data_IF_281365982084
#
_entry.id   IF_281365982084
#
_cell.length_a   1.000
_cell.length_b   1.000
_cell.length_c   1.000
_cell.angle_alpha   90.00
_cell.angle_beta   90.00
_cell.angle_gamma   90.00
#
_symmetry.space_group_name_H-M   'P 1'
#
loop_
_entity.id
_entity.type
_entity.pdbx_description
1 polymer ?
#
# COMPACT_ATOMS: atom_id res chain seq x y z
N UNK A 1 7.15 19.33 -2.99
CA UNK A 1 6.52 19.06 -4.33
C UNK A 1 5.29 20.11 -4.16
N UNK A 2 5.14 20.93 -4.94
CA UNK A 2 3.12 21.89 -5.46
C UNK A 2 1.94 21.06 -5.40
N UNK A 3 1.76 21.17 -4.90
CA UNK A 3 0.19 20.67 -5.40
C UNK A 3 -0.30 20.63 -7.02
N UNK A 4 -0.21 21.81 -7.44
CA UNK A 4 -0.57 21.33 -8.84
C UNK A 4 0.32 21.06 -9.86
N UNK A 5 1.43 20.58 -9.49
CA UNK A 5 2.77 19.57 -9.87
C UNK A 5 2.28 18.61 -10.07
N UNK A 6 1.58 18.20 -8.86
CA UNK A 6 0.92 16.67 -8.47
C UNK A 6 -0.31 15.96 -9.35
N UNK A 7 -1.07 17.31 -9.86
CA UNK A 7 -2.05 17.24 -10.64
C UNK A 7 -1.65 16.98 -12.18
N UNK A 8 -0.45 17.95 -12.64
CA UNK A 8 0.11 17.33 -13.89
C UNK A 8 0.98 15.88 -13.61
N UNK A 9 1.73 15.63 -12.99
CA UNK A 9 2.11 14.36 -12.78
C UNK A 9 1.36 13.22 -12.86
N UNK A 10 0.14 13.42 -12.13
CA UNK A 10 -0.79 12.60 -12.73
C UNK A 10 -1.85 12.37 -13.75
N UNK A 11 -2.01 13.47 -15.04
CA UNK A 11 -2.55 13.60 -15.99
C UNK A 11 -1.22 13.39 -16.93
N UNK A 12 0.08 13.28 -17.07
CA UNK A 12 1.11 12.81 -17.61
C UNK A 12 1.19 10.92 -17.55
N UNK A 13 0.88 10.38 -15.63
CA UNK A 13 0.79 9.24 -15.55
C UNK A 13 -0.54 8.20 -16.22
N UNK A 14 -1.60 9.30 -16.19
CA UNK A 14 -2.92 8.25 -16.73
C UNK A 14 -2.72 8.53 -18.31
N UNK A 15 -1.94 9.39 -18.70
CA UNK A 15 -1.59 9.06 -20.55
C UNK A 15 -0.97 7.83 -20.53
N UNK A 16 0.25 7.93 -19.58
CA UNK A 16 1.38 6.67 -20.19
C UNK A 16 0.76 5.40 -19.72
N UNK A 17 -0.58 5.32 -18.72
CA UNK A 17 -1.25 3.72 -18.27
C UNK A 17 -2.04 3.74 -19.47
N UNK A 18 -2.91 4.80 -20.02
CA UNK A 18 -3.56 4.34 -21.13
C UNK A 18 -3.09 4.11 -22.50
N UNK A 19 -1.67 4.51 -22.96
CA UNK A 19 -0.66 4.41 -23.84
C UNK A 19 -0.32 3.13 -24.05
N UNK A 20 -0.40 2.72 -22.78
CA UNK A 20 0.32 0.86 -22.64
C UNK A 20 -0.70 -0.14 -22.56
N UNK A 21 -2.46 0.33 -22.39
CA UNK A 21 -2.80 -0.86 -22.20
C UNK A 21 -4.58 0.40 -21.90
N UNK A 22 -5.40 0.54 -23.20
CA UNK A 22 -6.80 1.52 -23.20
C UNK A 22 -7.49 0.80 -22.39
N UNK A 23 -7.47 -0.14 -21.61
CA UNK A 23 -8.49 -0.91 -20.91
C UNK A 23 -8.36 -0.77 -19.51
N UNK A 24 -7.33 -0.15 -19.08
CA UNK A 24 -6.45 -0.58 -17.58
C UNK A 24 -7.33 0.33 -16.61
N UNK A 25 -7.49 1.33 -16.31
CA UNK A 25 -9.06 1.25 -15.77
C UNK A 25 -10.07 1.02 -15.60
N UNK A 26 -10.62 0.45 -16.85
CA UNK A 26 -12.15 -0.46 -17.16
C UNK A 26 -11.53 -1.70 -16.33
N UNK A 27 -10.32 -2.39 -16.43
CA UNK A 27 -9.58 -3.67 -15.42
C UNK A 27 -9.48 -3.08 -13.83
N UNK A 28 -9.02 -2.23 -13.88
CA UNK A 28 -8.65 -1.77 -12.49
C UNK A 28 -10.15 -1.44 -11.50
N UNK A 29 -11.00 -0.93 -12.15
CA UNK A 29 -12.19 -0.50 -11.69
C UNK A 29 -13.16 -2.05 -11.40
N UNK A 30 -12.66 -3.59 -11.55
CA UNK A 30 -13.74 -4.52 -11.67
C UNK A 30 -13.18 -5.06 -10.29
N UNK A 31 -12.55 -4.72 -9.11
CA UNK A 31 -11.92 -4.72 -8.06
C UNK A 31 -10.86 -5.32 -7.26
N UNK A 32 -10.37 -5.42 -6.38
CA UNK A 32 -9.70 -5.91 -5.52
C UNK A 32 -9.62 -7.50 -5.30
N UNK A 33 -8.32 -8.17 -5.74
CA UNK A 33 -8.52 -9.49 -5.01
C UNK A 33 -7.08 -9.70 -4.31
N UNK A 34 -6.41 -9.27 -3.26
CA UNK A 34 -5.23 -9.39 -2.68
C UNK A 34 -4.88 -11.09 -2.41
N UNK A 35 -3.73 -11.54 -2.29
CA UNK A 35 -3.51 -12.60 -1.68
C UNK A 35 -2.63 -12.10 -0.33
N UNK A 36 -2.54 -10.88 -0.23
CA UNK A 36 -1.47 -10.49 0.64
C UNK A 36 -2.10 -9.63 1.48
N UNK A 37 -1.83 -9.17 2.79
CA UNK A 37 -1.76 -7.99 3.79
C UNK A 37 -0.45 -7.73 4.17
N UNK A 38 0.20 -6.55 3.54
CA UNK A 38 1.28 -5.90 4.10
C UNK A 38 1.39 -4.98 4.82
N UNK A 39 1.62 -4.76 6.10
CA UNK A 39 2.13 -3.55 7.14
C UNK A 39 3.37 -3.59 7.17
N UNK A 40 3.53 -2.25 6.91
CA UNK A 40 5.20 -1.29 6.37
C UNK A 40 5.08 -0.34 7.17
N UNK A 41 5.97 0.50 7.16
CA UNK A 41 6.24 1.68 8.49
C UNK A 41 5.47 3.15 7.42
N UNK A 42 5.19 3.79 7.23
CA UNK A 42 5.21 5.03 6.87
C UNK A 42 6.21 5.91 6.20
N UNK A 43 7.36 5.62 6.88
CA UNK A 43 8.57 6.08 5.95
C UNK A 43 8.74 6.25 4.32
N UNK A 44 9.04 7.32 3.91
CA UNK A 44 8.63 7.60 2.60
C UNK A 44 9.51 7.34 1.32
N UNK A 45 10.71 6.18 2.37
CA UNK A 45 11.39 5.77 1.42
C UNK A 45 10.73 3.95 1.24
N UNK A 46 9.74 3.56 1.96
CA UNK A 46 9.21 2.27 1.52
C UNK A 46 8.16 2.97 0.54
N UNK A 47 8.28 1.77 -0.46
CA UNK A 47 7.08 1.75 -1.56
C UNK A 47 7.05 0.76 -1.58
N UNK A 48 5.99 -0.50 -0.92
CA UNK A 48 5.80 -1.86 -0.58
C UNK A 48 4.93 -2.54 -2.63
N UNK A 49 4.55 -1.68 -3.01
CA UNK A 49 3.82 -2.30 -4.36
C UNK A 49 5.27 -2.66 -4.99
N UNK A 50 5.89 -1.47 -5.27
CA UNK A 50 7.22 -1.17 -6.14
C UNK A 50 8.33 -2.60 -5.72
N UNK A 51 8.70 -2.51 -4.59
CA UNK A 51 8.96 -3.13 -3.77
C UNK A 51 8.92 -4.94 -4.26
N UNK A 52 7.86 -5.16 -4.18
CA UNK A 52 7.10 -6.49 -4.63
C UNK A 52 6.86 -6.57 -6.12
N UNK A 53 7.19 -5.79 -7.33
CA UNK A 53 6.57 -5.58 -8.69
C UNK A 53 5.40 -6.06 -9.07
N UNK A 54 4.72 -5.75 -7.63
CA UNK A 54 2.78 -5.94 -7.35
C UNK A 54 1.95 -4.50 -8.34
N UNK A 55 1.29 -5.17 -8.71
CA UNK A 55 0.22 -4.08 -9.71
C UNK A 55 -0.65 -3.95 -8.43
N UNK A 56 -0.90 -2.45 -8.92
CA UNK A 56 -2.45 -2.06 -8.21
C UNK A 56 -3.72 -3.49 -8.11
N UNK A 57 -3.92 -3.43 -6.68
CA UNK A 57 -5.19 -4.51 -6.40
C UNK A 57 -4.63 -6.11 -5.97
N UNK A 58 -3.24 -5.97 -6.42
CA UNK A 58 -2.78 -7.90 -5.92
C UNK A 58 -2.46 -7.86 -4.57
N UNK A 59 -1.98 -6.63 -3.59
CA UNK A 59 -1.52 -6.50 -2.21
C UNK A 59 -2.42 -5.30 -1.79
N UNK A 60 -2.85 -5.93 -0.49
CA UNK A 60 -4.02 -4.72 0.50
C UNK A 60 -2.83 -4.25 1.68
N UNK A 61 -2.38 -2.81 1.73
CA UNK A 61 -1.81 -2.36 2.10
C UNK A 61 -2.23 -1.43 3.68
N UNK A 62 -1.46 -1.82 4.49
CA UNK A 62 -1.65 -0.78 5.87
C UNK A 62 -0.46 -0.26 5.98
N UNK A 63 -0.18 0.97 6.58
CA UNK A 63 0.94 1.48 6.97
C UNK A 63 1.12 2.16 8.49
N UNK A 64 1.67 2.35 9.09
CA UNK A 64 1.75 2.93 10.38
C UNK A 64 3.06 3.62 10.80
N UNK A 65 3.46 4.48 11.61
CA UNK A 65 5.04 4.60 12.14
C UNK A 65 5.51 3.29 12.79
N UNK A 66 6.37 2.50 12.11
CA UNK A 66 7.33 1.71 12.80
C UNK A 66 6.32 0.47 12.86
N UNK A 67 5.18 0.38 11.73
CA UNK A 67 4.62 -1.00 11.12
C UNK A 67 4.38 -2.10 12.91
N UNK A 68 3.54 -0.75 13.36
CA UNK A 68 3.25 -1.41 14.75
C UNK A 68 1.78 -2.26 14.44
N UNK A 69 1.55 -3.44 15.35
CA UNK A 69 0.13 -3.92 15.38
C UNK A 69 -0.07 -4.09 16.74
N UNK A 70 -0.37 -3.28 17.30
CA UNK A 70 -0.82 -3.26 19.13
C UNK A 70 -2.14 -3.69 19.04
N UNK A 71 -2.63 -4.65 20.19
CA UNK A 71 -4.03 -5.25 20.53
C UNK A 71 -5.03 -4.16 20.15
N UNK A 72 -4.63 -3.15 21.06
CA UNK A 72 -5.92 -2.27 20.89
C UNK A 72 -5.79 -0.90 20.23
N UNK A 73 -4.74 -0.99 19.13
CA UNK A 73 -5.40 -0.17 17.99
C UNK A 73 -6.42 -0.64 16.58
N UNK A 74 -7.97 -0.18 16.90
CA UNK A 74 -8.48 -0.61 16.07
C UNK A 74 -8.45 -0.14 14.61
N UNK A 75 -7.42 0.53 14.52
CA UNK A 75 -7.24 0.90 13.26
C UNK A 75 -6.31 -0.43 12.14
N UNK A 76 -5.51 -0.36 12.35
CA UNK A 76 -4.85 -2.09 12.04
C UNK A 76 -5.61 -3.24 12.69
N UNK A 77 -6.23 -3.17 13.45
CA UNK A 77 -7.54 -4.08 13.85
C UNK A 77 -8.45 -4.55 12.60
N UNK A 78 -9.07 -3.27 11.93
CA UNK A 78 -9.69 -2.83 11.16
C UNK A 78 -9.47 -3.30 9.70
N UNK A 79 -8.27 -2.92 9.64
CA UNK A 79 -7.40 -3.59 8.64
C UNK A 79 -7.39 -5.21 8.16
N UNK A 80 -6.72 -6.03 9.39
CA UNK A 80 -6.41 -7.45 9.48
C UNK A 80 -7.72 -8.05 9.27
N UNK A 81 -8.79 -7.13 9.89
CA UNK A 81 -10.70 -8.16 10.28
C UNK A 81 -10.63 -8.06 8.72
N UNK A 82 -10.73 -6.88 8.04
CA UNK A 82 -11.01 -6.96 6.66
C UNK A 82 -10.36 -7.56 5.77
N UNK A 83 -9.16 -7.69 5.61
CA UNK A 83 -7.76 -8.77 4.98
C UNK A 83 -8.47 -9.87 5.23
N UNK A 84 -8.78 -10.59 6.07
CA UNK A 84 -8.79 -11.86 6.58
C UNK A 84 -10.22 -12.77 6.30
N UNK A 85 -11.24 -11.50 6.67
CA UNK A 85 -12.43 -12.37 6.47
C UNK A 85 -13.15 -11.59 5.60
N UNK A 86 -13.16 -10.67 4.74
CA UNK A 86 -13.91 -10.16 3.97
C UNK A 86 -12.97 -10.42 2.16
N UNK A 87 -11.26 -10.16 2.44
CA UNK A 87 -10.87 -10.12 1.40
C UNK A 87 -10.14 -11.82 1.20
N UNK A 88 -10.18 -12.48 2.02
CA UNK A 88 -10.09 -13.72 2.22
C UNK A 88 -7.95 -14.16 2.20
N UNK A 89 -7.03 -13.20 2.39
CA UNK A 89 -5.87 -13.04 1.89
C UNK A 89 -5.21 -13.99 2.73
N UNK A 90 -4.62 -14.90 1.72
CA UNK A 90 -3.39 -15.83 2.53
C UNK A 90 -2.49 -15.62 3.32
N UNK A 91 -1.99 -14.65 3.11
CA UNK A 91 -0.75 -14.18 4.03
C UNK A 91 -1.00 -13.01 4.39
N UNK A 92 -0.56 -12.59 5.78
CA UNK A 92 -0.09 -11.69 6.40
C UNK A 92 1.60 -10.99 6.51
N UNK A 93 1.81 -9.86 5.67
CA UNK A 93 3.32 -9.55 6.54
C UNK A 93 3.77 -8.40 7.20
N UNK A 94 4.40 -8.72 8.06
CA UNK A 94 4.89 -7.46 9.03
C UNK A 94 6.37 -7.24 8.14
N UNK A 95 6.68 -5.52 7.82
CA UNK A 95 7.59 -5.73 6.83
C UNK A 95 8.09 -3.88 7.57
N UNK A 96 9.28 -4.02 8.49
CA UNK A 96 10.11 -3.49 8.82
C UNK A 96 11.50 -2.94 7.57
N UNK A 97 12.57 -2.02 8.15
CA UNK A 97 13.44 -1.22 7.17
C UNK A 97 14.34 -0.40 8.19
N UNK A 98 15.64 -0.76 7.27
CA UNK A 98 16.50 -0.70 8.50
C UNK A 98 16.46 1.37 8.52
N UNK A 99 17.15 1.66 9.62
CA UNK A 99 17.17 3.12 9.49
C UNK A 99 15.91 3.72 9.78
N UNK A 100 15.05 2.92 10.22
CA UNK A 100 13.71 3.79 10.37
C UNK A 100 13.61 4.93 11.80
N UNK A 101 12.92 5.94 11.51
CA UNK A 101 13.32 7.09 11.84
C UNK A 101 11.97 6.81 13.26
N UNK A 102 10.76 5.98 13.04
CA UNK A 102 10.02 5.84 14.53
C UNK A 102 11.05 5.09 15.79
N UNK A 103 11.56 3.92 14.97
CA UNK A 103 12.39 2.92 16.40
C UNK A 103 13.70 4.52 16.03
N UNK A 104 14.64 4.80 15.37
CA UNK A 104 15.53 5.27 16.27
C UNK A 104 15.27 6.59 17.43
N UNK A 105 13.36 7.78 16.98
CA UNK A 105 13.25 8.21 18.16
C UNK A 105 12.56 7.54 19.27
N UNK A 106 12.15 5.94 19.67
CA UNK A 106 12.56 5.40 20.60
C UNK A 106 13.21 4.72 21.48
N UNK A 107 14.64 5.18 20.69
CA UNK A 107 16.08 4.51 21.75
C UNK A 107 17.06 6.06 21.86
#
# INVERSE_FOLDING_TARGET
MKIKQIFKNNEAWIAAKLNLDPDYFQKLSQGQNPDILYIGCSDSRVTAEELMGAQPGEVFIHRNIANLVPNNDLNVMSVINFAVNHLQVDHIVVCGHYGCGGVKAAL
#
